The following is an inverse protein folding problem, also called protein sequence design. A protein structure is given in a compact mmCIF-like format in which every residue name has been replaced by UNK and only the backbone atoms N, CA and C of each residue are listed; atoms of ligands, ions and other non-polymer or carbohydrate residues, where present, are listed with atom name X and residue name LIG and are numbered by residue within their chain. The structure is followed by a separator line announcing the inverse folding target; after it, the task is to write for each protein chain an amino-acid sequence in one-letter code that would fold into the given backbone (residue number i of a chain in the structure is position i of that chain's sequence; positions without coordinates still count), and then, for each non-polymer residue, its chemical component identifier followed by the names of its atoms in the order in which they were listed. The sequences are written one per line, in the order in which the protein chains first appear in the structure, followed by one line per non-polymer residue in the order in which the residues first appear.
data_IF_884932879365
#
_entry.id   IF_884932879365
#
_cell.length_a   1.000
_cell.length_b   1.000
_cell.length_c   1.000
_cell.angle_alpha   90.00
_cell.angle_beta   90.00
_cell.angle_gamma   90.00
#
_symmetry.space_group_name_H-M   'P 1'
#
loop_
_entity.id
_entity.type
_entity.pdbx_description
1 polymer ?
#
# COMPACT_ATOMS: atom_id res chain seq x y z
N UNK A 1 -5.09 -2.88 -8.87
CA UNK A 1 -4.09 -3.26 -8.64
C UNK A 1 -3.22 -3.59 -9.35
N UNK A 2 -1.34 -3.58 -9.63
CA UNK A 2 -0.55 -3.31 -10.01
C UNK A 2 -0.11 -3.62 -11.59
N UNK A 3 0.78 -2.87 -12.41
CA UNK A 3 1.35 -3.38 -13.67
C UNK A 3 1.70 -4.87 -13.42
N UNK A 4 2.05 -6.05 -14.16
CA UNK A 4 2.19 -7.17 -13.83
C UNK A 4 3.80 -7.29 -14.17
N UNK A 5 4.65 -6.47 -14.65
CA UNK A 5 5.98 -6.19 -14.60
C UNK A 5 6.40 -5.53 -13.80
N UNK A 6 5.24 -4.50 -12.80
CA UNK A 6 5.64 -3.45 -11.49
C UNK A 6 5.17 -4.52 -10.39
N UNK A 7 5.29 -6.04 -9.86
CA UNK A 7 4.68 -6.17 -8.84
C UNK A 7 5.71 -6.02 -7.80
N UNK A 8 5.24 -5.74 -6.39
CA UNK A 8 6.01 -5.58 -5.44
C UNK A 8 6.92 -7.26 -5.21
N UNK A 9 7.70 -7.44 -5.32
CA UNK A 9 8.56 -8.54 -5.04
C UNK A 9 9.55 -8.25 -3.74
N UNK A 10 9.23 -9.20 -2.79
CA UNK A 10 10.03 -9.45 -1.53
C UNK A 10 11.43 -9.91 -1.46
N UNK A 11 12.41 -9.43 -0.35
CA UNK A 11 13.59 -10.19 -0.48
C UNK A 11 13.12 -11.33 0.74
N UNK A 12 14.00 -12.72 0.21
CA UNK A 12 14.36 -13.96 0.92
C UNK A 12 14.02 -13.60 2.44
N UNK A 13 13.41 -14.05 3.14
CA UNK A 13 12.95 -13.91 4.92
C UNK A 13 12.13 -12.45 5.24
N UNK A 14 12.05 -11.37 3.92
CA UNK A 14 11.02 -10.19 4.49
C UNK A 14 9.34 -10.88 4.17
N UNK A 15 8.94 -10.48 5.22
CA UNK A 15 7.40 -10.95 5.23
C UNK A 15 7.03 -9.79 4.15
N UNK A 16 7.24 -8.33 5.10
CA UNK A 16 7.13 -6.60 4.46
C UNK A 16 7.89 -5.98 3.97
N UNK A 17 8.07 -5.15 2.56
CA UNK A 17 8.64 -3.83 2.56
C UNK A 17 8.15 -2.97 2.93
N UNK A 18 8.67 -1.73 2.75
CA UNK A 18 7.95 -0.67 3.34
C UNK A 18 6.75 -0.46 2.41
N UNK A 19 6.95 -0.37 1.00
CA UNK A 19 5.75 0.10 0.21
C UNK A 19 4.09 -0.65 0.65
N UNK A 20 4.33 -2.36 0.98
CA UNK A 20 3.62 -3.18 1.73
C UNK A 20 3.18 -2.79 3.57
N UNK A 21 4.26 -2.34 4.20
CA UNK A 21 4.00 -1.93 5.36
C UNK A 21 3.01 -0.55 5.28
N UNK A 22 3.34 0.23 4.43
CA UNK A 22 2.66 1.86 4.30
C UNK A 22 0.77 1.12 3.98
N UNK A 23 0.95 0.11 2.93
CA UNK A 23 -0.53 0.01 2.44
C UNK A 23 -1.52 -1.16 3.19
N UNK A 24 -0.68 -1.69 4.62
CA UNK A 24 -1.79 -2.73 5.68
C UNK A 24 -1.66 -1.72 6.75
N UNK A 25 -1.14 -0.79 6.71
CA UNK A 25 -1.89 0.77 7.64
C UNK A 25 -3.11 1.44 6.89
N UNK A 26 -2.98 1.54 5.51
CA UNK A 26 -3.96 1.98 4.77
C UNK A 26 -5.11 0.72 4.76
N UNK A 27 -4.78 -0.24 4.54
CA UNK A 27 -5.97 -1.19 4.74
C UNK A 27 -6.48 -1.48 5.89
N UNK A 28 -6.02 -1.00 7.36
CA UNK A 28 -6.52 -1.09 8.49
C UNK A 28 -7.38 0.06 8.75
N UNK A 29 -7.16 0.98 7.89
CA UNK A 29 -8.45 2.49 8.27
C UNK A 29 -7.44 3.71 8.05
N UNK A 30 -5.65 3.81 8.71
CA UNK A 30 -5.24 4.66 8.75
C UNK A 30 -4.61 5.23 7.64
N UNK A 31 -5.23 6.18 7.13
CA UNK A 31 -4.74 6.84 6.05
C UNK A 31 -3.85 8.05 5.98
N UNK A 32 -3.78 8.62 7.19
CA UNK A 32 -2.82 9.98 7.11
C UNK A 32 -1.77 9.90 7.33
N UNK A 33 -0.86 10.35 5.80
CA UNK A 33 0.64 9.98 5.47
C UNK A 33 1.53 10.43 7.14
N UNK A 34 1.02 11.35 8.07
CA UNK A 34 1.81 12.10 9.04
C UNK A 34 1.76 10.82 9.96
N UNK A 35 0.57 10.16 10.65
CA UNK A 35 0.10 9.20 11.21
C UNK A 35 1.19 7.74 10.99
N UNK A 36 0.65 7.49 9.66
CA UNK A 36 1.65 6.30 9.08
C UNK A 36 3.26 6.73 9.24
N UNK A 37 3.59 7.68 8.93
CA UNK A 37 5.48 8.21 9.44
C UNK A 37 5.11 7.62 10.82
N UNK A 38 5.05 8.41 11.98
CA UNK A 38 4.81 7.88 12.91
C UNK A 38 4.62 6.92 13.56
N UNK A 39 3.95 6.04 12.94
CA UNK A 39 3.84 4.27 13.24
C UNK A 39 4.53 3.43 13.02
N UNK A 40 5.47 3.86 11.43
CA UNK A 40 6.18 3.07 10.50
C UNK A 40 7.94 3.91 10.90
N UNK A 41 8.06 5.06 12.26
CA UNK A 41 9.56 5.89 12.41
C UNK A 41 10.04 6.21 10.98
N UNK A 42 8.99 6.63 9.80
CA UNK A 42 10.04 7.43 9.19
C UNK A 42 9.44 8.88 8.93
N UNK A 43 9.84 9.67 8.05
CA UNK A 43 9.41 10.13 7.60
C UNK A 43 8.21 11.25 7.13
N UNK A 44 7.46 11.94 6.89
CA UNK A 44 6.51 11.94 5.99
C UNK A 44 6.58 11.97 4.77
N UNK A 45 7.86 12.76 3.94
CA UNK A 45 7.94 12.44 2.42
C UNK A 45 8.26 11.43 1.81
N UNK A 46 8.55 10.58 3.18
CA UNK A 46 9.35 9.03 2.85
C UNK A 46 7.51 8.08 2.59
N UNK A 47 7.16 8.56 3.42
CA UNK A 47 5.89 8.00 3.07
C UNK A 47 5.00 8.14 1.94
N UNK A 48 5.13 9.55 1.71
CA UNK A 48 4.56 10.36 0.23
C UNK A 48 5.00 9.86 -0.98
N UNK A 49 6.43 9.57 -0.85
CA UNK A 49 7.13 8.89 -1.85
C UNK A 49 7.11 7.57 -2.38
N UNK A 50 6.43 7.01 -1.44
CA UNK A 50 6.19 5.43 -1.88
C UNK A 50 5.19 5.33 -1.91
N UNK A 51 4.24 6.24 -1.46
CA UNK A 51 2.79 5.92 -2.12
C UNK A 51 2.66 6.47 -3.72
N UNK A 52 3.15 7.66 -4.06
CA UNK A 52 3.75 7.74 -5.00
C UNK A 52 3.84 7.02 -6.26
N UNK A 53 5.17 6.56 -5.86
CA UNK A 53 5.88 5.38 -6.34
C UNK A 53 4.50 4.35 -6.76
N UNK A 54 4.13 3.79 -6.02
CA UNK A 54 3.27 2.55 -5.82
C UNK A 54 2.15 3.07 -6.83
N UNK A 55 1.37 3.96 -6.11
CA UNK A 55 0.74 4.46 -6.82
C UNK A 55 0.51 4.77 -9.10
N UNK A 56 1.67 5.06 -8.97
CA UNK A 56 2.44 4.90 -10.57
C UNK A 56 2.14 3.80 -11.42
N UNK A 57 2.55 2.54 -10.51
CA UNK A 57 2.39 1.29 -10.63
C UNK A 57 1.25 0.70 -11.13
N UNK A 58 -0.21 1.41 -10.68
CA UNK A 58 -1.12 0.90 -10.58
C UNK A 58 -1.71 1.02 -11.93
N UNK A 59 -2.17 -0.12 -12.35
CA UNK A 59 -3.29 0.01 -13.46
C UNK A 59 -4.31 0.48 -13.33
N UNK A 60 -4.97 0.76 -12.40
CA UNK A 60 -6.22 1.48 -12.07
C UNK A 60 -5.96 3.14 -11.67
N UNK A 61 -7.22 3.58 -11.59
CA UNK A 61 -7.15 5.49 -11.02
C UNK A 61 -7.02 5.58 -9.86
N UNK A 62 -6.02 6.34 -9.71
CA UNK A 62 -5.42 6.81 -8.70
C UNK A 62 -6.63 6.91 -7.21
N UNK A 63 -7.67 7.65 -8.02
CA UNK A 63 -8.77 7.97 -6.41
C UNK A 63 -9.55 6.59 -6.43
N UNK A 64 -9.35 5.66 -7.19
CA UNK A 64 -10.17 3.93 -6.97
C UNK A 64 -8.65 3.45 -5.75
N UNK A 65 -7.39 3.64 -6.36
CA UNK A 65 -6.49 2.81 -5.58
C UNK A 65 -6.73 3.22 -3.96
N UNK A 66 -6.66 3.73 -3.27
CA UNK A 66 -7.01 3.38 -1.70
C UNK A 66 -8.72 2.47 -1.66
N UNK A 67 -9.24 2.63 -2.31
CA UNK A 67 -10.66 1.62 -1.81
C UNK A 67 -10.37 0.25 -2.03
N UNK A 68 -9.31 0.32 -3.43
CA UNK A 68 -8.98 -0.65 -3.85
C UNK A 68 -8.05 -1.92 -2.53
N UNK A 69 -6.79 -0.96 -1.77
CA UNK A 69 -6.32 -1.30 -1.30
C UNK A 69 -7.10 -1.88 0.03
N UNK A 70 -7.85 -1.17 0.47
CA UNK A 70 -8.74 -1.49 1.62
C UNK A 70 -9.69 -2.42 1.56
N UNK A 71 -9.95 -3.20 0.33
CA UNK A 71 -10.99 -4.23 0.01
C UNK A 71 -10.02 -5.53 -0.23
N UNK A 72 -8.94 -5.26 -0.41
CA UNK A 72 -7.80 -6.41 -0.29
C UNK A 72 -8.49 -7.13 0.89
N UNK A 73 -7.90 -8.86 0.42
CA UNK A 73 -8.19 -10.06 1.44
C UNK A 73 -9.21 -9.95 2.25
N UNK A 74 -10.08 -8.95 1.88
CA UNK A 74 -12.07 -9.30 2.32
C UNK A 74 -12.59 -10.50 1.49
N UNK A 75 -12.12 -11.30 2.08
CA UNK A 75 -13.18 -12.58 1.51
C UNK A 75 -14.65 -12.32 0.97
N UNK A 76 -14.70 -12.73 -0.44
CA UNK A 76 -16.14 -12.51 -0.98
C UNK A 76 -16.38 -13.54 -0.44
N UNK A 77 -17.51 -13.49 0.49
CA UNK A 77 -18.08 -14.55 0.88
C UNK A 77 -18.54 -15.59 0.04
N UNK A 78 -17.80 -16.80 -0.28
CA UNK A 78 -18.40 -17.50 -1.00
C UNK A 78 -20.06 -17.75 -0.48
N UNK A 79 -20.72 -17.36 -0.96
CA UNK A 79 -22.14 -17.96 -1.48
C UNK A 79 -22.18 -18.55 -2.60
#
# INVERSE_FOLDING_TARGET
MLHPDEQIVLKDGELLNTELRIYALVRLGITDSVKIAEFLHYSPQTVYNNRLKTRNKAIIPREEFAAVVRSLGRAQKWI
#
